data_IF_372309074105
#
_entry.id   IF_372309074105
#
_cell.length_a   1.000
_cell.length_b   1.000
_cell.length_c   1.000
_cell.angle_alpha   90.00
_cell.angle_beta   90.00
_cell.angle_gamma   90.00
#
_symmetry.space_group_name_H-M   'P 1'
#
loop_
_entity.id
_entity.type
_entity.pdbx_description
1 polymer ?
#
# COMPACT_ATOMS: atom_id res chain seq x y z
N UNK A 1 13.77 14.07 -5.35
CA UNK A 1 12.60 13.70 -5.31
C UNK A 1 12.04 13.36 -3.29
N UNK A 2 11.85 13.94 -2.49
CA UNK A 2 11.37 13.57 -1.38
C UNK A 2 10.74 12.19 -0.52
N UNK A 3 11.42 11.66 0.45
CA UNK A 3 11.19 10.32 0.64
C UNK A 3 10.47 10.28 2.36
N UNK A 4 10.00 8.89 2.60
CA UNK A 4 9.78 9.51 4.17
C UNK A 4 9.84 7.64 4.62
N UNK A 5 9.96 7.34 5.93
CA UNK A 5 10.14 5.87 6.45
C UNK A 5 8.64 5.75 6.98
N UNK A 6 8.05 4.31 7.06
CA UNK A 6 7.60 3.62 7.55
C UNK A 6 7.44 2.35 7.84
N UNK A 7 7.11 1.88 8.99
CA UNK A 7 6.87 0.39 9.38
C UNK A 7 5.76 -0.21 8.48
N UNK A 8 6.36 -1.42 7.74
CA UNK A 8 5.03 -2.01 7.32
C UNK A 8 4.74 -3.31 7.60
N UNK A 9 3.84 -3.99 7.77
CA UNK A 9 3.68 -5.04 8.20
C UNK A 9 4.23 -6.56 7.18
N UNK A 10 4.79 -7.26 8.33
CA UNK A 10 5.51 -8.68 7.29
C UNK A 10 5.35 -9.75 7.62
N UNK A 11 4.60 -9.93 8.50
CA UNK A 11 4.08 -11.41 9.14
C UNK A 11 4.67 -11.40 10.37
N UNK A 12 5.06 -13.06 10.60
CA UNK A 12 6.27 -13.30 11.72
C UNK A 12 7.82 -13.37 10.78
N UNK A 13 8.75 -13.10 11.85
CA UNK A 13 10.14 -13.18 11.17
C UNK A 13 10.65 -13.59 12.83
N UNK A 14 11.73 -14.79 12.35
CA UNK A 14 12.33 -15.41 13.06
C UNK A 14 13.30 -15.43 13.28
N UNK A 15 14.20 -14.69 12.48
CA UNK A 15 15.27 -14.11 12.67
C UNK A 15 15.80 -13.26 11.91
N UNK A 16 17.10 -12.31 12.02
CA UNK A 16 17.41 -11.12 11.43
C UNK A 16 17.86 -12.02 9.90
N UNK A 17 18.34 -12.84 9.46
CA UNK A 17 18.71 -13.03 7.89
C UNK A 17 17.69 -13.45 7.27
N UNK A 18 16.29 -14.38 7.80
CA UNK A 18 15.02 -14.38 7.57
C UNK A 18 14.35 -12.75 6.89
N UNK A 19 14.38 -11.53 7.61
CA UNK A 19 14.22 -10.13 7.82
C UNK A 19 14.76 -9.66 6.85
N UNK A 20 16.06 -9.65 6.47
CA UNK A 20 16.93 -9.56 5.57
C UNK A 20 17.04 -9.98 4.14
N UNK A 21 16.38 -11.26 4.24
CA UNK A 21 16.27 -11.86 2.80
C UNK A 21 14.51 -11.49 2.70
N UNK A 22 13.59 -11.15 3.18
CA UNK A 22 11.93 -11.30 3.15
C UNK A 22 12.09 -9.62 2.85
N UNK A 23 12.78 -8.71 3.64
CA UNK A 23 11.93 -7.21 3.83
C UNK A 23 12.30 -6.95 2.41
N UNK A 24 13.09 -6.66 1.40
CA UNK A 24 13.57 -6.31 0.42
C UNK A 24 12.50 -6.53 -0.95
N UNK A 25 11.72 -7.94 -0.56
CA UNK A 25 10.82 -8.37 -1.02
C UNK A 25 9.64 -8.01 -1.06
N UNK A 26 9.06 -7.46 0.44
CA UNK A 26 8.06 -6.91 1.10
C UNK A 26 7.80 -5.50 0.57
N UNK A 27 9.04 -4.93 0.27
CA UNK A 27 9.33 -3.80 0.30
C UNK A 27 9.10 -3.09 -1.28
N UNK A 28 9.86 -3.71 -2.01
CA UNK A 28 9.51 -3.99 -3.06
C UNK A 28 7.64 -4.02 -3.57
N UNK A 29 6.98 -4.86 -3.05
CA UNK A 29 5.65 -4.66 -3.04
C UNK A 29 5.21 -3.46 -3.20
N UNK A 30 5.50 -2.79 -2.20
CA UNK A 30 5.04 -1.39 -1.57
C UNK A 30 5.75 -0.37 -2.92
N UNK A 31 6.71 -0.66 -3.72
CA UNK A 31 7.40 0.55 -4.27
C UNK A 31 8.23 0.85 -3.33
N UNK A 32 8.70 0.55 -2.40
CA UNK A 32 9.97 1.09 -1.52
C UNK A 32 10.99 0.23 -1.60
N UNK A 33 11.89 0.79 -0.79
CA UNK A 33 13.05 0.51 -0.16
C UNK A 33 13.21 -0.02 1.35
N UNK A 34 13.70 -1.75 1.24
CA UNK A 34 13.87 -2.06 2.77
C UNK A 34 14.82 -1.20 3.36
N UNK A 35 15.07 -0.72 4.51
CA UNK A 35 16.37 0.12 5.35
C UNK A 35 17.24 -0.70 5.81
N UNK A 36 16.52 -2.16 5.85
CA UNK A 36 17.34 -2.99 6.93
C UNK A 36 17.26 -3.09 8.07
N UNK A 37 16.31 -2.34 8.63
CA UNK A 37 15.51 -2.03 10.03
C UNK A 37 14.10 -2.78 10.24
N UNK A 38 14.21 -4.03 11.02
CA UNK A 38 12.89 -4.71 11.33
C UNK A 38 12.73 -4.60 12.96
N UNK A 39 11.40 -4.70 13.44
CA UNK A 39 10.90 -5.34 14.56
C UNK A 39 10.30 -6.93 14.63
N UNK A 40 10.32 -7.16 15.83
CA UNK A 40 8.93 -8.25 16.27
C UNK A 40 7.99 -7.41 17.07
N UNK A 41 6.80 -7.19 16.80
CA UNK A 41 5.90 -5.99 17.66
C UNK A 41 4.55 -7.03 18.34
N UNK A 42 4.67 -8.17 17.59
CA UNK A 42 3.76 -9.32 18.34
C UNK A 42 4.58 -10.44 18.77
N UNK A 43 5.01 -11.11 19.42
CA UNK A 43 5.93 -12.45 19.50
C UNK A 43 5.32 -13.80 19.05
N UNK A 44 5.95 -14.34 18.02
CA UNK A 44 5.24 -15.33 17.48
C UNK A 44 4.15 -15.11 16.18
N UNK A 45 3.93 -14.17 15.92
CA UNK A 45 2.42 -14.01 15.28
C UNK A 45 3.10 -12.47 14.67
N UNK A 46 3.76 -11.62 14.50
CA UNK A 46 3.55 -10.42 13.83
C UNK A 46 5.34 -9.80 13.70
N UNK A 47 5.56 -9.16 12.63
CA UNK A 47 7.12 -8.25 12.54
C UNK A 47 6.66 -7.23 11.74
N UNK A 48 7.13 -6.35 11.89
CA UNK A 48 7.82 -5.15 10.70
C UNK A 48 9.10 -4.96 10.31
N UNK A 49 9.05 -4.16 9.22
CA UNK A 49 9.97 -3.82 8.16
C UNK A 49 9.76 -2.61 8.29
N UNK A 50 11.08 -1.53 8.36
CA UNK A 50 11.00 -0.41 8.07
C UNK A 50 11.38 0.17 6.35
N UNK A 51 10.40 0.52 5.80
CA UNK A 51 10.79 0.61 4.18
C UNK A 51 10.54 2.53 3.83
N UNK A 52 11.65 2.95 2.92
CA UNK A 52 12.01 3.66 2.69
C UNK A 52 10.65 4.09 1.38
N UNK A 53 9.80 5.33 1.59
CA UNK A 53 8.70 5.23 0.31
C UNK A 53 8.93 6.82 -0.18
N UNK A 54 8.90 7.05 -1.69
CA UNK A 54 8.98 8.08 -2.22
C UNK A 54 7.49 9.21 -2.16
N UNK A 55 7.56 9.77 -1.73
CA UNK A 55 6.63 11.14 -1.12
C UNK A 55 5.41 11.13 -2.58
N UNK A 56 6.08 10.57 -3.98
CA UNK A 56 5.19 10.63 -4.98
C UNK A 56 5.90 9.99 -6.03
N UNK A 57 4.54 9.17 -6.84
CA UNK A 57 5.08 8.49 -7.80
C UNK A 57 5.66 8.04 -8.32
N UNK A 58 6.76 7.42 -9.23
CA UNK A 58 7.89 8.07 -9.93
C UNK A 58 7.99 6.79 -11.34
N UNK A 59 8.22 6.91 -11.97
CA UNK A 59 8.68 6.29 -13.03
C UNK A 59 7.72 6.49 -14.66
N UNK A 60 7.71 5.48 -15.74
CA UNK A 60 7.32 5.51 -16.52
C UNK A 60 6.12 4.15 -16.71
N UNK A 61 6.14 3.73 -16.54
CA UNK A 61 5.53 2.64 -16.40
C UNK A 61 4.07 2.53 -15.67
N UNK A 62 3.04 2.47 -16.03
CA UNK A 62 1.85 2.05 -14.94
C UNK A 62 1.03 1.10 -15.25
N UNK A 63 0.34 0.95 -13.99
CA UNK A 63 -0.45 -0.59 -13.70
C UNK A 63 -1.53 -0.45 -13.18
N UNK A 64 -3.12 -0.57 -13.53
CA UNK A 64 -4.25 -0.27 -12.49
C UNK A 64 -4.61 -0.80 -12.18
N UNK A 65 -5.46 -1.13 -10.79
CA UNK A 65 -6.47 -2.14 -10.02
C UNK A 65 -7.24 -1.36 -9.14
N UNK A 66 -8.34 -2.26 -9.30
CA UNK A 66 -9.36 -1.82 -8.52
C UNK A 66 -8.62 -1.75 -6.84
N UNK A 67 -9.03 -1.26 -6.07
CA UNK A 67 -8.96 -0.77 -4.71
C UNK A 67 -9.77 -1.56 -3.94
N UNK A 68 -10.57 -2.14 -2.92
CA UNK A 68 -11.54 -2.03 -2.32
C UNK A 68 -11.31 -0.53 -1.41
N UNK A 69 -12.78 0.05 -1.11
CA UNK A 69 -12.65 0.98 -0.64
C UNK A 69 -13.63 1.26 1.00
N UNK A 70 -14.47 0.05 0.60
CA UNK A 70 -15.63 0.16 1.53
C UNK A 70 -17.10 0.60 1.31
N UNK A 71 -17.97 0.96 1.65
CA UNK A 71 -19.33 1.24 0.80
C UNK A 71 -18.76 2.99 0.50
N UNK A 72 -19.28 3.16 -0.88
CA UNK A 72 -19.51 4.33 -1.32
C UNK A 72 -20.86 4.55 -1.87
N UNK A 73 -21.50 5.84 -1.78
CA UNK A 73 -22.92 5.88 -2.02
C UNK A 73 -23.23 7.19 -3.22
N UNK A 74 -22.25 7.79 -3.36
CA UNK A 74 -21.94 8.93 -4.99
C UNK A 74 -21.19 9.01 -5.40
N UNK A 75 -21.20 9.42 -6.17
CA UNK A 75 -19.92 10.07 -7.02
C UNK A 75 -19.52 10.79 -6.34
N UNK A 76 -19.80 12.05 -5.22
CA UNK A 76 -19.49 12.97 -4.78
C UNK A 76 -18.89 12.20 -3.64
N UNK A 77 -19.12 11.14 -3.11
CA UNK A 77 -18.53 10.19 -1.40
C UNK A 77 -17.35 9.56 -2.45
N UNK A 78 -17.25 9.28 -4.04
CA UNK A 78 -15.94 8.66 -4.43
C UNK A 78 -14.94 9.65 -4.80
N UNK A 79 -15.20 10.98 -4.72
CA UNK A 79 -14.45 12.16 -4.95
C UNK A 79 -13.65 12.10 -3.38
N UNK A 80 -14.39 12.19 -2.25
CA UNK A 80 -13.88 12.00 -1.09
C UNK A 80 -13.08 11.13 -0.55
N UNK A 81 -13.45 9.76 -1.02
CA UNK A 81 -12.88 8.78 -0.72
C UNK A 81 -11.72 8.24 -1.42
N UNK A 82 -11.96 7.66 -2.64
CA UNK A 82 -10.87 7.19 -3.50
C UNK A 82 -9.67 8.07 -3.39
N UNK A 83 -9.59 8.98 -3.20
CA UNK A 83 -8.11 9.76 -3.40
C UNK A 83 -6.85 9.49 -1.95
N UNK A 84 -7.67 9.42 -1.15
CA UNK A 84 -7.04 8.83 0.05
C UNK A 84 -7.61 7.17 0.12
N UNK A 85 -7.97 6.05 -0.36
CA UNK A 85 -7.93 5.14 -0.71
C UNK A 85 -6.67 4.79 -1.28
N UNK A 86 -6.63 5.15 -2.58
CA UNK A 86 -5.79 5.41 -3.69
C UNK A 86 -4.02 5.74 -2.75
N UNK A 87 -4.19 6.55 -2.44
CA UNK A 87 -2.78 7.26 -1.72
C UNK A 87 -2.03 6.55 -0.93
N UNK A 88 -2.96 5.34 -0.05
CA UNK A 88 -3.09 4.66 1.06
C UNK A 88 -2.01 3.21 0.65
N UNK A 89 -2.25 3.02 -0.73
CA UNK A 89 -1.24 1.84 -1.37
C UNK A 89 -0.12 2.59 -2.03
N UNK A 90 -0.30 3.80 -2.19
CA UNK A 90 1.24 4.40 -3.33
C UNK A 90 0.34 4.64 -4.36
N UNK A 91 -0.87 4.34 -4.79
CA UNK A 91 -1.62 4.64 -5.77
C UNK A 91 -2.35 6.25 -5.75
N UNK A 92 -2.71 6.72 -7.36
CA UNK A 92 -3.28 7.55 -7.66
C UNK A 92 -4.66 7.70 -8.16
N UNK A 93 -6.33 8.11 -7.39
CA UNK A 93 -7.32 7.62 -7.99
C UNK A 93 -7.50 8.16 -9.60
N UNK A 94 -7.91 7.21 -10.51
CA UNK A 94 -8.31 7.64 -11.80
C UNK A 94 -9.38 7.85 -12.25
N UNK A 95 -10.43 8.48 -11.66
CA UNK A 95 -11.28 8.63 -11.50
C UNK A 95 -12.34 7.29 -11.81
N UNK A 96 -12.31 6.17 -11.74
CA UNK A 96 -13.06 5.47 -11.41
C UNK A 96 -13.26 4.77 -10.38
N UNK A 97 -14.47 4.69 -10.11
CA UNK A 97 -15.20 3.61 -9.37
C UNK A 97 -16.25 2.78 -9.16
N UNK A 98 -16.81 1.52 -8.87
CA UNK A 98 -17.78 1.01 -8.88
C UNK A 98 -18.23 0.45 -7.53
N UNK A 99 -19.59 0.18 -6.85
CA UNK A 99 -19.96 -0.76 -5.77
C UNK A 99 -19.38 -2.33 -6.78
N UNK A 100 -19.71 -3.19 -5.67
CA UNK A 100 -19.43 -4.42 -5.98
C UNK A 100 -19.96 -5.44 -5.03
N UNK A 101 -20.52 -4.78 -4.01
CA UNK A 101 -21.41 -5.68 -3.18
C UNK A 101 -22.17 -4.44 -2.91
N UNK A 102 -23.78 -4.03 -3.36
CA UNK A 102 -24.38 -3.59 -2.69
C UNK A 102 -24.53 -3.06 -0.80
N UNK A 103 -24.30 -2.04 -0.71
CA UNK A 103 -24.49 -1.59 0.47
C UNK A 103 -23.56 -1.54 1.44
N UNK A 104 -22.43 -2.50 1.04
CA UNK A 104 -20.75 -3.26 2.02
C UNK A 104 -20.09 -3.14 0.97
N UNK A 105 -19.67 -2.98 -0.07
CA UNK A 105 -18.13 -2.85 -1.21
C UNK A 105 -18.27 -2.07 -1.99
N UNK A 106 -17.55 -1.35 -2.22
CA UNK A 106 -17.44 -0.38 -3.36
C UNK A 106 -15.25 -0.60 -3.88
N UNK A 107 -15.20 -0.43 -5.12
CA UNK A 107 -14.11 -0.28 -5.27
C UNK A 107 -13.31 0.90 -5.82
N UNK A 108 -12.56 1.28 -5.54
CA UNK A 108 -11.44 2.58 -6.84
C UNK A 108 -10.49 2.38 -7.61
N UNK A 109 -10.37 2.45 -8.90
CA UNK A 109 -9.33 2.90 -9.75
C UNK A 109 -8.25 3.36 -9.65
N UNK A 110 -7.13 2.79 -9.03
CA UNK A 110 -6.11 3.52 -8.64
C UNK A 110 -4.96 2.75 -9.57
N UNK A 111 -4.35 4.22 -9.64
CA UNK A 111 -3.03 3.86 -10.72
C UNK A 111 -1.87 3.92 -9.90
N UNK A 112 -0.74 3.41 -10.30
CA UNK A 112 0.42 2.78 -10.12
C UNK A 112 1.50 3.07 -10.56
N UNK A 113 2.33 4.16 -10.51
CA UNK A 113 3.36 4.54 -11.40
C UNK A 113 4.80 3.29 -10.93
N UNK A 114 5.69 3.20 -11.51
CA UNK A 114 7.04 2.37 -11.33
C UNK A 114 7.88 2.37 -12.29
#
# INVERSE_FOLDING_TARGET
>A
MSTFKINIIAGPLWSNDEAQKLGGRIAAAHLGKFTGQWSTIVEGEMSVIEVELNTQPTGSSEYTLNVLAGPIWSDEDAKAVCPSICASYGGTWNGQWTTVVEGKMSVCGCVFKF
#
